data_IF_989609818848
#
_entry.id   IF_989609818848
#
_cell.length_a   1.000
_cell.length_b   1.000
_cell.length_c   1.000
_cell.angle_alpha   90.00
_cell.angle_beta   90.00
_cell.angle_gamma   90.00
#
_symmetry.space_group_name_H-M   'P 1'
#
loop_
_entity.id
_entity.type
_entity.pdbx_description
1 polymer ?
#
# COMPACT_ATOMS: atom_id res chain seq x y z
N UNK A 1 13.42 45.63 -7.40
CA UNK A 1 13.93 46.42 -6.73
C UNK A 1 13.58 46.25 -4.98
N UNK A 2 14.59 46.13 -4.34
CA UNK A 2 14.95 45.87 -2.73
C UNK A 2 14.18 44.74 -2.42
N UNK A 3 15.64 44.08 -1.97
CA UNK A 3 15.67 42.91 -0.46
C UNK A 3 15.26 43.58 0.90
N UNK A 4 14.77 43.39 1.81
CA UNK A 4 14.57 44.20 2.61
C UNK A 4 15.57 42.50 3.63
N UNK A 5 16.86 42.65 4.21
CA UNK A 5 17.17 42.19 5.69
C UNK A 5 16.69 42.97 6.66
N UNK A 6 16.72 42.39 7.84
CA UNK A 6 16.48 43.30 9.40
C UNK A 6 15.12 42.79 9.80
N UNK A 7 15.64 42.47 11.72
CA UNK A 7 16.39 43.32 12.28
C UNK A 7 15.72 42.69 13.53
N UNK A 8 17.28 41.96 14.55
CA UNK A 8 16.84 41.29 15.48
C UNK A 8 16.57 41.92 16.97
N UNK A 9 16.10 41.33 17.99
CA UNK A 9 16.03 41.76 19.55
C UNK A 9 14.50 41.77 19.90
N UNK A 10 13.92 41.34 20.80
CA UNK A 10 15.01 41.42 22.20
C UNK A 10 14.75 40.18 23.06
N UNK A 11 14.95 40.31 24.03
CA UNK A 11 14.24 39.08 25.56
C UNK A 11 13.41 39.63 26.26
N UNK A 12 12.50 38.70 26.86
CA UNK A 12 12.24 38.66 28.39
C UNK A 12 11.85 37.43 28.74
N UNK A 13 12.28 36.16 29.57
CA UNK A 13 13.07 36.19 30.54
C UNK A 13 11.64 35.98 31.67
N UNK A 14 11.21 34.48 32.61
CA UNK A 14 10.88 34.62 33.90
C UNK A 14 9.15 34.39 33.72
N UNK A 15 8.70 33.54 34.42
CA UNK A 15 8.78 32.84 35.57
C UNK A 15 8.82 30.97 36.16
N UNK A 16 9.39 30.45 36.72
CA UNK A 16 9.62 29.32 37.15
C UNK A 16 7.89 28.65 38.01
N UNK A 17 7.92 27.34 37.33
CA UNK A 17 7.26 26.28 37.94
C UNK A 17 5.75 26.35 38.66
N UNK A 18 5.16 25.25 37.88
CA UNK A 18 4.26 24.14 39.45
C UNK A 18 4.07 23.60 39.01
N UNK A 19 4.37 22.07 39.57
CA UNK A 19 4.97 20.99 39.43
C UNK A 19 3.54 20.26 39.52
N UNK A 20 3.91 19.14 38.25
CA UNK A 20 3.13 17.88 38.07
C UNK A 20 4.53 16.59 37.68
N UNK A 21 4.93 15.95 38.70
CA UNK A 21 5.58 14.57 38.44
C UNK A 21 4.59 13.79 38.85
N UNK A 22 3.82 12.95 37.07
CA UNK A 22 4.22 11.34 37.30
C UNK A 22 3.83 10.69 36.04
N UNK A 23 5.00 10.08 35.38
CA UNK A 23 4.98 9.37 34.09
C UNK A 23 5.77 9.37 32.92
N UNK A 24 6.75 9.39 32.87
CA UNK A 24 7.97 9.79 31.74
C UNK A 24 6.92 8.89 30.73
N UNK A 25 7.02 9.15 29.34
CA UNK A 25 7.57 8.51 28.33
C UNK A 25 8.63 9.84 27.35
N UNK A 26 9.86 9.35 27.65
CA UNK A 26 11.07 9.86 26.96
C UNK A 26 11.27 9.25 25.68
N UNK A 27 10.34 9.77 24.79
CA UNK A 27 11.26 9.38 23.62
C UNK A 27 12.35 9.56 22.72
N UNK A 28 13.45 8.83 23.23
CA UNK A 28 14.53 8.72 23.25
C UNK A 28 14.66 8.28 21.56
N UNK A 29 14.62 9.41 21.09
CA UNK A 29 15.24 9.49 19.61
C UNK A 29 16.81 8.99 19.82
N UNK A 30 17.18 7.86 19.19
CA UNK A 30 18.66 7.46 19.14
C UNK A 30 18.77 7.60 17.66
N UNK A 31 19.66 8.43 17.05
CA UNK A 31 19.76 8.91 15.92
C UNK A 31 21.14 7.54 16.03
N UNK A 32 20.68 6.78 15.42
CA UNK A 32 21.49 5.92 15.19
C UNK A 32 22.12 6.15 13.35
N UNK A 33 23.30 6.52 13.17
CA UNK A 33 23.97 6.92 12.18
C UNK A 33 24.28 5.42 11.36
N UNK A 34 23.15 5.96 10.69
CA UNK A 34 22.85 4.76 9.46
C UNK A 34 24.02 4.26 8.58
N UNK A 35 25.00 4.50 8.19
CA UNK A 35 25.86 4.45 7.07
C UNK A 35 25.30 3.75 6.27
N UNK A 36 24.46 4.14 5.46
CA UNK A 36 23.69 3.70 4.41
C UNK A 36 24.97 3.27 3.27
N UNK A 37 25.06 2.40 3.31
CA UNK A 37 26.31 2.05 2.02
C UNK A 37 25.25 2.33 1.00
N UNK A 38 25.33 3.22 0.07
CA UNK A 38 24.48 2.94 -1.60
C UNK A 38 25.53 2.17 -2.19
N UNK A 39 24.81 1.40 -3.11
CA UNK A 39 25.39 0.78 -3.67
C UNK A 39 25.07 -1.01 -3.66
N UNK A 40 25.00 -1.69 -4.24
CA UNK A 40 24.42 -3.03 -5.11
C UNK A 40 23.15 -3.24 -5.51
N UNK A 41 22.77 -3.27 -6.51
CA UNK A 41 21.52 -3.59 -7.31
C UNK A 41 21.51 -5.17 -6.87
N UNK A 42 20.92 -5.28 -6.11
CA UNK A 42 20.56 -6.67 -5.34
C UNK A 42 19.72 -7.23 -6.99
N UNK A 43 20.39 -8.68 -7.35
CA UNK A 43 19.61 -9.68 -8.31
C UNK A 43 17.86 -9.59 -7.52
N UNK A 44 17.52 -9.59 -8.72
CA UNK A 44 15.76 -9.54 -8.69
C UNK A 44 15.71 -10.50 -7.42
N UNK A 45 15.78 -9.95 -6.12
CA UNK A 45 15.37 -10.67 -4.43
C UNK A 45 14.31 -11.58 -4.79
N UNK A 46 14.17 -12.71 -4.53
CA UNK A 46 12.83 -13.62 -4.18
C UNK A 46 12.08 -12.56 -3.32
N UNK A 47 10.81 -12.79 -3.45
CA UNK A 47 10.00 -12.22 -2.24
C UNK A 47 10.06 -13.18 -1.56
N UNK A 48 10.11 -12.15 -0.09
CA UNK A 48 9.40 -12.86 1.31
C UNK A 48 8.20 -13.78 1.04
N UNK A 49 8.31 -14.79 1.98
CA UNK A 49 7.28 -15.55 2.06
C UNK A 49 5.85 -15.33 2.15
N UNK A 50 5.61 -13.95 3.04
CA UNK A 50 4.87 -13.04 3.15
C UNK A 50 4.24 -12.47 1.97
N UNK A 51 5.40 -11.96 0.89
CA UNK A 51 4.87 -11.05 -0.25
C UNK A 51 4.63 -12.26 -1.47
N UNK A 52 5.37 -12.82 -1.37
CA UNK A 52 4.25 -14.15 -2.12
C UNK A 52 2.99 -15.03 -1.81
N UNK A 53 2.72 -14.80 -0.60
CA UNK A 53 1.30 -15.33 -0.01
C UNK A 53 0.13 -13.77 -0.76
N UNK A 54 0.87 -12.85 -0.26
CA UNK A 54 -0.14 -11.73 -0.70
C UNK A 54 -0.80 -11.63 -2.04
N UNK A 55 0.35 -11.62 -2.67
CA UNK A 55 0.39 -12.09 -4.27
C UNK A 55 -0.57 -12.69 -4.93
N UNK A 56 -0.59 -13.92 -4.26
CA UNK A 56 -1.37 -15.28 -4.80
C UNK A 56 -3.05 -14.85 -4.07
N UNK A 57 -3.05 -14.33 -2.95
CA UNK A 57 -4.46 -14.09 -2.64
C UNK A 57 -4.79 -12.91 -3.44
N UNK A 58 -4.46 -11.86 -3.78
CA UNK A 58 -4.63 -11.00 -4.44
C UNK A 58 -5.29 -11.22 -6.19
N UNK A 59 -4.12 -12.44 -6.47
CA UNK A 59 -4.75 -13.04 -7.68
C UNK A 59 -6.16 -13.94 -7.45
N UNK A 60 -6.22 -14.67 -6.69
CA UNK A 60 -7.35 -15.55 -6.03
C UNK A 60 -8.57 -14.47 -5.69
N UNK A 61 -8.47 -13.14 -5.01
CA UNK A 61 -9.58 -12.37 -4.75
C UNK A 61 -9.87 -11.75 -6.36
N UNK A 62 -9.04 -11.33 -6.83
CA UNK A 62 -9.29 -11.11 -8.54
C UNK A 62 -10.26 -11.73 -8.93
N UNK A 63 -10.04 -12.73 -9.18
CA UNK A 63 -10.44 -14.38 -10.43
C UNK A 63 -11.80 -14.03 -9.68
N UNK A 64 -11.98 -14.64 -8.38
CA UNK A 64 -13.22 -14.88 -7.53
C UNK A 64 -14.18 -13.24 -7.86
N UNK A 65 -13.70 -12.36 -7.99
CA UNK A 65 -14.35 -10.88 -8.45
C UNK A 65 -14.96 -10.60 -9.70
N UNK A 66 -14.15 -11.67 -10.84
CA UNK A 66 -14.09 -11.28 -12.04
C UNK A 66 -15.15 -12.48 -12.17
N UNK A 67 -15.34 -13.50 -11.74
CA UNK A 67 -16.22 -14.62 -12.13
C UNK A 67 -17.53 -14.14 -10.99
N UNK A 68 -17.93 -13.37 -9.88
CA UNK A 68 -18.90 -12.98 -9.43
C UNK A 68 -19.15 -12.02 -10.36
N UNK A 69 -18.65 -11.01 -11.01
CA UNK A 69 -19.22 -9.95 -11.87
C UNK A 69 -19.98 -10.63 -13.15
N UNK A 70 -18.94 -11.52 -13.64
CA UNK A 70 -19.73 -11.79 -15.19
C UNK A 70 -20.75 -12.48 -14.31
N UNK A 71 -21.06 -13.46 -13.63
CA UNK A 71 -22.56 -14.30 -13.25
C UNK A 71 -23.93 -13.20 -12.65
N UNK A 72 -23.18 -12.00 -12.51
CA UNK A 72 -23.74 -10.96 -12.15
C UNK A 72 -24.52 -10.22 -13.09
N UNK A 73 -23.51 -9.94 -14.54
CA UNK A 73 -23.56 -9.68 -15.46
C UNK A 73 -25.00 -10.48 -16.45
N UNK A 74 -24.62 -11.65 -16.23
CA UNK A 74 -25.00 -13.09 -16.84
C UNK A 74 -26.78 -12.96 -15.87
N UNK A 75 -26.88 -12.47 -14.89
CA UNK A 75 -28.29 -12.69 -14.32
C UNK A 75 -29.23 -11.46 -14.06
N UNK A 76 -28.62 -10.48 -14.20
CA UNK A 76 -28.88 -9.11 -13.69
C UNK A 76 -30.23 -8.99 -14.78
N UNK A 77 -30.91 -8.18 -14.41
CA UNK A 77 -32.43 -7.62 -15.10
C UNK A 77 -32.58 -6.49 -15.22
N UNK A 78 -31.89 -5.47 -14.57
CA UNK A 78 -31.74 -3.60 -14.71
C UNK A 78 -30.48 -3.68 -15.60
N UNK A 79 -30.51 -2.55 -16.03
CA UNK A 79 -29.37 -1.79 -16.68
C UNK A 79 -28.15 -1.43 -16.23
N UNK A 80 -28.40 -0.82 -14.45
CA UNK A 80 -27.81 -0.41 -14.00
C UNK A 80 -26.91 -1.80 -13.21
N UNK A 81 -27.66 -2.58 -13.05
CA UNK A 81 -26.41 -3.66 -12.15
C UNK A 81 -25.94 -4.40 -13.88
N UNK A 82 -26.18 -4.29 -14.74
CA UNK A 82 -25.32 -5.05 -15.98
C UNK A 82 -24.10 -3.90 -15.95
N UNK A 83 -24.67 -2.75 -16.35
CA UNK A 83 -23.56 -1.86 -16.54
C UNK A 83 -22.32 -1.51 -14.74
N UNK A 84 -22.90 -2.27 -14.58
CA UNK A 84 -21.74 -2.22 -12.89
C UNK A 84 -21.00 -3.42 -12.80
N UNK A 85 -21.89 -4.21 -13.34
CA UNK A 85 -20.69 -5.91 -13.48
C UNK A 85 -20.04 -5.77 -14.27
N UNK A 86 -20.11 -5.36 -15.70
CA UNK A 86 -19.79 -5.31 -16.12
C UNK A 86 -17.99 -4.26 -16.22
N UNK A 87 -18.25 -3.24 -15.44
CA UNK A 87 -16.90 -2.42 -15.00
C UNK A 87 -16.50 -2.85 -13.98
N UNK A 88 -16.94 -4.14 -13.34
CA UNK A 88 -15.79 -5.09 -12.15
C UNK A 88 -15.48 -5.52 -12.84
N UNK A 89 -15.98 -6.47 -14.36
CA UNK A 89 -15.19 -7.75 -14.84
C UNK A 89 -13.56 -6.59 -15.39
N UNK A 90 -13.82 -5.18 -15.88
CA UNK A 90 -12.97 -4.51 -16.79
C UNK A 90 -11.82 -4.37 -16.09
N UNK A 91 -12.50 -3.80 -14.46
CA UNK A 91 -11.50 -3.13 -13.36
C UNK A 91 -10.34 -4.07 -13.11
N UNK A 92 -11.04 -5.78 -12.36
CA UNK A 92 -10.49 -6.65 -11.78
C UNK A 92 -9.97 -7.28 -13.01
N UNK A 93 -10.51 -7.57 -14.05
CA UNK A 93 -9.47 -8.16 -14.82
C UNK A 93 -8.32 -7.19 -15.17
N UNK A 94 -8.27 -6.25 -15.38
CA UNK A 94 -7.02 -5.28 -15.73
C UNK A 94 -6.32 -5.12 -14.40
N UNK A 95 -7.20 -5.46 -13.54
CA UNK A 95 -6.39 -5.61 -12.23
C UNK A 95 -5.48 -6.84 -11.86
N UNK A 96 -6.13 -7.73 -12.34
CA UNK A 96 -5.40 -9.10 -12.77
C UNK A 96 -4.35 -9.27 -13.20
N UNK A 97 -4.64 -8.87 -14.58
CA UNK A 97 -3.59 -8.79 -15.64
C UNK A 97 -2.23 -7.94 -14.89
N UNK A 98 -2.13 -6.98 -13.91
CA UNK A 98 -1.20 -6.23 -13.59
C UNK A 98 -0.47 -7.20 -12.50
N UNK A 99 -1.28 -7.92 -11.44
CA UNK A 99 -0.87 -8.84 -10.72
C UNK A 99 0.21 -9.98 -11.22
N UNK A 100 -0.43 -10.47 -12.57
CA UNK A 100 -0.10 -11.63 -13.29
C UNK A 100 1.25 -11.00 -13.86
N UNK A 101 1.29 -10.13 -14.70
CA UNK A 101 2.73 -9.51 -14.56
C UNK A 101 3.90 -9.22 -14.08
N UNK A 102 3.68 -8.94 -12.39
CA UNK A 102 4.10 -9.03 -11.45
C UNK A 102 4.67 -10.52 -11.17
N UNK A 103 3.85 -11.21 -10.89
CA UNK A 103 4.17 -12.51 -10.56
C UNK A 103 4.96 -13.47 -11.61
N UNK A 104 5.06 -12.98 -12.85
CA UNK A 104 5.80 -13.70 -13.96
C UNK A 104 7.02 -12.90 -13.53
N UNK A 105 7.39 -11.68 -13.20
CA UNK A 105 8.90 -10.93 -13.19
C UNK A 105 8.91 -11.38 -12.06
N UNK A 106 8.53 -11.77 -10.74
CA UNK A 106 9.09 -12.24 -9.36
C UNK A 106 9.17 -14.09 -9.62
N UNK A 107 8.73 -14.49 -10.68
CA UNK A 107 9.12 -16.34 -10.93
C UNK A 107 7.58 -17.03 -9.60
N UNK A 108 6.74 -16.50 -9.53
CA UNK A 108 5.48 -16.46 -8.79
C UNK A 108 4.47 -17.46 -9.54
N UNK A 109 3.85 -18.45 -9.33
CA UNK A 109 3.05 -19.15 -9.80
C UNK A 109 1.34 -18.99 -9.34
N UNK A 110 0.49 -18.24 -10.26
CA UNK A 110 -1.12 -17.82 -9.42
C UNK A 110 -2.09 -18.51 -9.55
N UNK A 111 -3.22 -19.10 -8.74
CA UNK A 111 -4.10 -19.66 -8.86
C UNK A 111 -4.54 -19.41 -10.35
N UNK A 112 -5.49 -20.52 -10.91
CA UNK A 112 -5.53 -20.28 -12.54
C UNK A 112 -7.34 -19.83 -12.49
N UNK A 113 -7.46 -20.28 -11.15
CA UNK A 113 -9.08 -20.37 -11.14
C UNK A 113 -9.95 -20.28 -9.82
N UNK A 114 -11.20 -19.49 -9.84
CA UNK A 114 -11.75 -19.51 -8.80
C UNK A 114 -11.50 -20.31 -7.46
N UNK A 115 -11.83 -19.64 -6.34
CA UNK A 115 -11.42 -21.06 -5.16
C UNK A 115 -12.54 -21.77 -5.25
N UNK A 116 -12.74 -23.26 -4.36
CA UNK A 116 -14.02 -24.04 -4.05
C UNK A 116 -14.92 -23.37 -3.45
N UNK A 117 -14.33 -22.59 -2.51
CA UNK A 117 -14.95 -22.15 -1.05
C UNK A 117 -16.29 -20.96 -1.94
N UNK A 118 -16.42 -20.27 -3.06
CA UNK A 118 -16.80 -19.46 -3.48
C UNK A 118 -17.94 -20.25 -4.93
#
# INVERSE_FOLDING_TARGET
MHTSKTLKRLLAVSAVAAMFSTIGVQAQTTSAAQTQTAGQAQPDARLSSGDEKALKDMAQANINEVAAARLALDKAQTSEVKTFAQKMVDDHGAALTKVQTVAQKKGVELPPEPDAAH
#
